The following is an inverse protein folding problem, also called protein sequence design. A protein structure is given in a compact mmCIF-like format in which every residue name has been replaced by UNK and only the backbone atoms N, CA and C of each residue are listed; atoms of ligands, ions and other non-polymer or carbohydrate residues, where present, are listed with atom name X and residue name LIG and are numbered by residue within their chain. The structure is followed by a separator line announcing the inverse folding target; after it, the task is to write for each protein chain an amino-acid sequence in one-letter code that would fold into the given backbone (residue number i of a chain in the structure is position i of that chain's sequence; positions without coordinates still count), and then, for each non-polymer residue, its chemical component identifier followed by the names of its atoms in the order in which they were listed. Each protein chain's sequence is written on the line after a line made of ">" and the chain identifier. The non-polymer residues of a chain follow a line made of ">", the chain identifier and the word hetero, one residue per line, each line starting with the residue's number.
data_IF_354820565122
#
_entry.id   IF_354820565122
#
_cell.length_a   1.000
_cell.length_b   1.000
_cell.length_c   1.000
_cell.angle_alpha   90.00
_cell.angle_beta   90.00
_cell.angle_gamma   90.00
#
_symmetry.space_group_name_H-M   'P 1'
#
loop_
_entity.id
_entity.type
_entity.pdbx_description
1 polymer ?
#
# COMPACT_ATOMS: atom_id res chain seq x y z
N UNK A 1 -9.70 -22.75 -36.04
CA UNK A 1 -11.35 -22.88 -35.12
C UNK A 1 -10.86 -22.72 -34.00
N UNK A 2 -10.94 -21.69 -32.93
CA UNK A 2 -10.60 -21.37 -31.66
C UNK A 2 -11.74 -23.01 -30.88
N UNK A 3 -10.55 -23.47 -29.91
CA UNK A 3 -11.00 -24.13 -28.85
C UNK A 3 -11.64 -23.88 -27.75
N UNK A 4 -12.86 -23.90 -27.31
CA UNK A 4 -13.67 -23.89 -26.04
C UNK A 4 -13.07 -23.72 -25.15
N UNK A 5 -12.20 -23.32 -24.23
CA UNK A 5 -11.78 -23.16 -22.83
C UNK A 5 -12.38 -23.86 -22.05
N UNK A 6 -12.07 -24.92 -21.34
CA UNK A 6 -12.52 -25.72 -20.26
C UNK A 6 -13.22 -24.80 -19.24
N UNK A 7 -13.98 -25.13 -18.22
CA UNK A 7 -14.81 -24.13 -17.41
C UNK A 7 -13.68 -23.91 -16.19
N UNK A 8 -12.84 -24.72 -15.99
CA UNK A 8 -11.83 -24.46 -14.98
C UNK A 8 -10.86 -23.52 -15.99
N UNK A 9 -10.25 -23.40 -17.10
CA UNK A 9 -9.88 -22.46 -18.15
C UNK A 9 -10.43 -21.02 -18.35
N UNK A 10 -11.48 -21.17 -18.38
CA UNK A 10 -12.79 -20.04 -17.97
C UNK A 10 -12.57 -19.21 -17.15
N UNK A 11 -12.41 -19.77 -15.57
CA UNK A 11 -12.34 -19.46 -14.44
C UNK A 11 -11.43 -18.89 -14.21
N UNK A 12 -10.09 -19.35 -14.60
CA UNK A 12 -8.71 -19.16 -14.16
C UNK A 12 -8.21 -17.78 -15.10
N UNK A 13 -9.00 -17.41 -16.32
CA UNK A 13 -8.73 -16.84 -16.75
C UNK A 13 -9.75 -15.14 -16.80
N UNK A 14 -10.42 -15.19 -15.94
CA UNK A 14 -11.53 -15.00 -15.80
C UNK A 14 -11.08 -14.05 -14.35
N UNK A 15 -10.25 -14.34 -13.44
CA UNK A 15 -9.46 -14.11 -12.39
C UNK A 15 -8.42 -13.56 -12.74
N UNK A 16 -8.26 -11.92 -12.68
CA UNK A 16 -7.07 -11.16 -12.79
C UNK A 16 -5.40 -11.68 -12.00
N UNK A 17 -4.58 -11.79 -12.54
CA UNK A 17 -2.95 -11.39 -11.62
C UNK A 17 -3.12 -10.31 -11.07
N UNK A 18 -1.84 -10.49 -9.74
CA UNK A 18 -2.03 -9.43 -9.49
C UNK A 18 -1.39 -8.65 -10.32
N UNK A 19 -0.36 -8.99 -10.99
CA UNK A 19 0.00 -7.72 -12.44
C UNK A 19 -0.70 -6.84 -13.21
N UNK A 20 -2.00 -7.56 -13.57
CA UNK A 20 -2.96 -7.27 -14.01
C UNK A 20 -4.00 -6.01 -13.38
N UNK A 21 -4.54 -6.60 -12.23
CA UNK A 21 -4.89 -6.05 -11.22
C UNK A 21 -4.20 -4.33 -10.92
N UNK A 22 -2.93 -4.26 -10.79
CA UNK A 22 -2.20 -3.16 -10.33
C UNK A 22 -2.37 -2.38 -11.50
N UNK A 23 -1.79 -2.85 -12.67
CA UNK A 23 -1.93 -2.52 -14.08
C UNK A 23 -3.21 -1.87 -14.00
N UNK A 24 -4.06 -1.83 -14.47
CA UNK A 24 -5.67 -1.79 -14.34
C UNK A 24 -5.66 -0.64 -13.63
N UNK A 25 -5.61 -0.53 -12.17
CA UNK A 25 -5.17 0.70 -11.33
C UNK A 25 -4.48 1.82 -11.73
N UNK A 26 -3.02 1.45 -12.08
CA UNK A 26 -2.19 2.44 -12.73
C UNK A 26 -2.78 3.36 -14.02
N UNK A 27 -3.61 2.29 -14.82
CA UNK A 27 -4.14 3.32 -16.40
C UNK A 27 -5.26 3.85 -15.84
N UNK A 28 -6.11 3.51 -14.68
CA UNK A 28 -7.20 4.76 -14.28
C UNK A 28 -6.43 5.82 -13.87
N UNK A 29 -7.00 6.80 -14.49
CA UNK A 29 -6.26 8.13 -14.47
C UNK A 29 -7.27 9.08 -13.46
N UNK A 30 -8.60 8.71 -12.67
CA UNK A 30 -9.00 9.14 -11.66
C UNK A 30 -8.42 8.76 -10.45
N UNK A 31 -7.55 7.55 -10.35
CA UNK A 31 -7.32 7.13 -9.00
C UNK A 31 -5.92 7.44 -9.00
N UNK A 32 -5.63 8.32 -7.59
CA UNK A 32 -4.47 8.43 -6.84
C UNK A 32 -3.93 8.63 -6.01
N UNK A 33 -2.82 8.02 -4.62
CA UNK A 33 -2.97 7.65 -4.02
C UNK A 33 -1.96 7.66 -3.08
N UNK A 34 -1.80 7.56 -1.46
CA UNK A 34 -0.50 7.22 -1.01
C UNK A 34 0.04 6.16 0.01
N UNK A 35 1.18 5.42 0.04
CA UNK A 35 1.70 4.31 0.20
C UNK A 35 2.21 4.42 1.75
N UNK A 36 1.94 3.89 2.66
CA UNK A 36 2.96 4.41 3.77
C UNK A 36 3.05 2.29 4.32
N UNK A 37 4.33 1.75 4.07
CA UNK A 37 4.25 0.96 4.77
C UNK A 37 5.94 0.43 5.37
N UNK A 38 5.14 0.65 6.56
CA UNK A 38 6.21 0.30 8.01
C UNK A 38 6.29 -0.47 8.42
N UNK A 39 7.74 -1.30 8.25
CA UNK A 39 8.55 -2.72 9.08
C UNK A 39 8.77 -3.71 7.81
N UNK A 40 8.42 -4.66 7.44
CA UNK A 40 8.66 -5.81 7.09
C UNK A 40 7.53 -5.89 5.80
N UNK A 41 6.34 -5.30 5.86
CA UNK A 41 5.57 -5.68 5.23
C UNK A 41 5.53 -4.44 3.34
N UNK A 42 6.54 -4.43 3.13
CA UNK A 42 7.08 -3.52 2.28
C UNK A 42 6.65 -4.04 0.66
N UNK A 43 5.62 -5.07 0.36
CA UNK A 43 5.37 -5.37 -0.76
C UNK A 43 4.03 -4.67 -1.66
N UNK A 44 3.21 -4.33 -1.10
CA UNK A 44 2.07 -3.91 -1.67
C UNK A 44 2.23 -2.71 -2.76
N UNK A 45 3.27 -1.29 -2.75
CA UNK A 45 3.53 -0.76 -3.27
C UNK A 45 4.25 -1.03 -4.92
N UNK A 46 5.21 -1.67 -4.52
CA UNK A 46 6.00 -2.21 -5.66
C UNK A 46 5.22 -3.32 -6.76
N UNK A 47 3.88 -3.93 -6.07
CA UNK A 47 3.56 -4.27 -7.34
C UNK A 47 2.85 -3.63 -8.47
N UNK A 48 2.65 -2.31 -7.92
CA UNK A 48 2.41 -1.15 -9.00
C UNK A 48 3.62 -0.42 -9.34
N UNK A 49 4.84 -0.36 -9.09
CA UNK A 49 5.78 0.17 -9.33
C UNK A 49 6.26 -0.67 -10.62
N UNK A 50 6.25 -2.14 -10.29
CA UNK A 50 6.74 -3.42 -11.30
C UNK A 50 5.96 -3.59 -12.86
N UNK A 51 4.16 -2.59 -12.79
CA UNK A 51 3.78 -2.67 -13.91
C UNK A 51 3.69 -0.94 -14.35
N UNK A 52 3.56 -0.97 -15.86
CA UNK A 52 3.54 0.51 -15.78
C UNK A 52 2.17 1.57 -15.34
N UNK A 53 3.07 2.93 -15.43
CA UNK A 53 1.96 4.06 -15.33
C UNK A 53 1.85 4.45 -13.56
N UNK A 54 2.88 4.12 -12.83
CA UNK A 54 2.16 4.18 -11.63
C UNK A 54 2.62 5.34 -11.11
N UNK A 55 3.42 6.56 -12.54
CA UNK A 55 3.03 7.68 -11.61
C UNK A 55 1.84 8.60 -11.76
N UNK A 56 1.11 7.93 -12.44
CA UNK A 56 -0.28 8.21 -12.37
C UNK A 56 -0.99 7.78 -11.70
N UNK A 57 -0.50 7.21 -10.65
CA UNK A 57 -1.50 6.37 -9.41
C UNK A 57 -1.09 6.77 -7.95
N UNK A 58 0.28 7.03 -7.84
CA UNK A 58 1.31 6.87 -6.69
C UNK A 58 1.45 8.27 -6.39
N UNK A 59 0.55 8.88 -5.55
CA UNK A 59 1.36 10.36 -4.79
C UNK A 59 2.52 10.53 -4.30
N UNK A 60 2.70 9.08 -3.20
CA UNK A 60 3.69 9.08 -2.18
C UNK A 60 3.99 7.07 -1.64
N UNK A 61 4.86 7.04 -1.73
CA UNK A 61 5.01 6.04 -0.88
C UNK A 61 6.39 6.19 0.00
N UNK A 62 6.06 5.95 1.33
CA UNK A 62 6.95 6.12 2.42
C UNK A 62 7.26 4.70 2.55
N UNK A 63 8.25 4.56 3.42
CA UNK A 63 8.54 3.25 3.92
C UNK A 63 9.39 3.47 5.20
N UNK A 64 9.68 3.02 6.38
CA UNK A 64 9.89 3.54 7.18
C UNK A 64 10.86 1.39 7.90
N UNK A 65 11.66 1.48 8.25
CA UNK A 65 12.05 0.09 9.25
C UNK A 65 11.94 0.30 10.73
N UNK A 66 12.93 1.46 11.38
CA UNK A 66 12.76 1.22 12.45
C UNK A 66 12.31 2.26 13.06
N UNK A 67 11.90 1.79 14.45
CA UNK A 67 10.71 2.07 14.95
C UNK A 67 10.89 3.62 15.46
N UNK A 68 12.32 4.24 16.01
CA UNK A 68 12.35 5.31 15.88
C UNK A 68 12.10 6.57 15.16
N UNK A 69 12.67 5.96 13.90
CA UNK A 69 11.96 6.75 12.61
C UNK A 69 10.78 7.07 12.15
N UNK A 70 9.58 5.96 12.74
CA UNK A 70 8.52 5.94 12.31
C UNK A 70 7.69 6.66 13.65
N UNK A 71 8.06 6.73 14.68
CA UNK A 71 7.83 7.43 15.53
C UNK A 71 8.13 9.21 15.58
N UNK A 72 8.96 9.39 14.94
CA UNK A 72 9.64 10.83 14.07
C UNK A 72 7.99 10.86 13.46
N UNK A 73 7.80 10.01 12.40
CA UNK A 73 6.65 10.51 12.12
C UNK A 73 5.01 10.63 11.94
N UNK A 74 5.03 9.26 13.30
CA UNK A 74 3.85 9.14 13.48
C UNK A 74 3.38 9.21 15.02
N UNK A 75 4.59 9.33 15.85
CA UNK A 75 4.25 9.52 16.98
C UNK A 75 4.68 8.23 17.96
N UNK A 76 4.80 8.69 19.44
CA UNK A 76 5.14 7.14 19.71
C UNK A 76 4.00 6.37 20.61
N UNK A 77 3.96 5.31 20.30
CA UNK A 77 3.17 4.28 21.21
C UNK A 77 3.23 4.36 22.44
N UNK A 78 2.17 4.63 23.59
CA UNK A 78 2.42 4.39 24.66
C UNK A 78 2.62 3.09 25.35
N UNK A 79 2.00 2.13 24.43
CA UNK A 79 2.15 0.38 25.07
C UNK A 79 3.48 0.27 24.60
N UNK A 80 4.22 0.92 23.40
CA UNK A 80 5.38 0.03 22.89
C UNK A 80 4.68 -1.10 21.37
N UNK A 81 3.64 -1.04 21.55
CA UNK A 81 2.92 -1.99 20.29
C UNK A 81 3.09 -1.22 19.03
N UNK A 82 3.38 -1.74 17.93
CA UNK A 82 3.34 -0.99 16.56
C UNK A 82 2.16 -1.87 15.68
N UNK A 83 1.93 -2.77 15.71
CA UNK A 83 1.41 -3.82 14.73
C UNK A 83 0.27 -3.84 15.44
N UNK A 84 -0.62 -3.06 15.07
CA UNK A 84 -2.19 -2.99 16.08
C UNK A 84 -2.78 -1.93 15.14
N UNK A 85 -4.40 -2.24 15.48
CA UNK A 85 -4.94 -0.86 14.91
C UNK A 85 -5.00 0.33 14.86
N UNK A 86 -4.75 0.85 16.43
CA UNK A 86 -4.62 2.33 16.85
C UNK A 86 -3.09 2.71 16.21
N UNK A 87 -2.08 2.10 15.79
CA UNK A 87 -1.21 2.60 15.14
C UNK A 87 -1.63 2.94 14.04
N UNK A 88 -1.79 1.75 12.98
CA UNK A 88 -2.83 1.93 11.73
C UNK A 88 -3.25 2.89 11.30
N UNK A 89 -4.50 3.15 12.14
CA UNK A 89 -5.17 4.87 12.07
C UNK A 89 -4.45 5.95 12.58
N UNK A 90 -3.41 5.51 13.07
CA UNK A 90 -2.11 6.87 13.23
C UNK A 90 -1.76 7.33 11.85
N UNK A 91 -1.28 6.02 11.08
CA UNK A 91 -0.95 6.37 9.98
C UNK A 91 -1.82 6.59 8.91
N UNK A 92 -2.77 6.39 8.90
CA UNK A 92 -4.03 6.55 8.03
C UNK A 92 -4.46 8.06 7.80
N UNK A 93 -4.47 8.68 9.15
CA UNK A 93 -5.03 9.67 9.70
C UNK A 93 -4.03 10.65 9.13
N UNK A 94 -2.38 10.57 9.49
CA UNK A 94 -1.32 11.49 9.06
C UNK A 94 -1.48 11.67 7.78
N UNK A 95 -1.50 10.64 6.86
CA UNK A 95 -1.29 10.18 5.61
C UNK A 95 -2.50 10.99 4.88
N UNK A 96 -3.88 10.72 5.16
CA UNK A 96 -4.80 11.41 4.64
C UNK A 96 -5.16 12.86 4.62
N UNK A 97 -4.07 13.19 5.53
CA UNK A 97 -4.54 14.68 6.10
C UNK A 97 -3.17 15.37 5.29
N UNK A 98 -1.99 15.20 4.73
CA UNK A 98 -0.88 15.28 4.23
C UNK A 98 -1.81 15.54 2.47
N UNK A 99 -2.16 14.58 2.50
CA UNK A 99 -3.10 14.38 1.02
C UNK A 99 -3.69 15.04 0.71
N UNK A 100 -4.84 15.14 1.58
CA UNK A 100 -5.66 16.28 1.64
C UNK A 100 -5.02 17.83 1.10
N UNK A 101 -4.14 18.28 2.28
CA UNK A 101 -3.78 19.34 1.78
C UNK A 101 -3.09 19.84 0.32
N UNK A 102 -2.34 18.56 -0.23
CA UNK A 102 -1.82 18.84 -1.48
C UNK A 102 -2.89 18.58 -2.83
N UNK A 103 -4.08 18.20 -2.49
CA UNK A 103 -5.37 18.24 -3.27
C UNK A 103 -5.73 20.17 -3.36
N UNK A 104 -5.83 19.94 -2.36
CA UNK A 104 -6.57 21.65 -2.09
C UNK A 104 -5.70 22.24 -2.99
N UNK A 105 -4.30 22.34 -2.87
CA UNK A 105 -3.56 23.32 -3.68
C UNK A 105 -2.61 22.72 -4.75
N UNK A 106 -3.74 21.57 -5.17
CA UNK A 106 -3.25 21.47 -6.64
C UNK A 106 -4.51 21.46 -7.36
N UNK A 107 -5.58 21.80 -7.41
CA UNK A 107 -7.00 21.72 -7.47
C UNK A 107 -7.28 20.48 -8.18
N UNK A 108 -7.11 19.26 -7.42
CA UNK A 108 -7.24 18.31 -8.40
C UNK A 108 -8.65 17.42 -7.95
N UNK A 109 -9.99 17.98 -7.68
CA UNK A 109 -10.83 17.68 -7.37
C UNK A 109 -11.45 16.56 -8.12
N UNK A 110 -11.19 16.16 -9.30
CA UNK A 110 -11.99 15.00 -10.50
C UNK A 110 -11.09 13.82 -9.69
N UNK A 111 -9.92 13.63 -9.04
CA UNK A 111 -9.50 12.49 -8.79
C UNK A 111 -10.25 11.63 -7.00
N UNK A 112 -10.12 10.42 -7.39
CA UNK A 112 -10.28 9.50 -6.20
C UNK A 112 -8.72 9.81 -5.56
N UNK A 113 -9.06 10.41 -4.24
CA UNK A 113 -7.99 10.14 -3.64
C UNK A 113 -8.34 8.70 -2.65
N UNK A 114 -6.63 7.77 -2.13
CA UNK A 114 -6.82 6.94 -1.23
C UNK A 114 -5.21 6.87 -0.31
N UNK A 115 -5.51 6.21 0.78
CA UNK A 115 -4.19 6.00 1.62
C UNK A 115 -4.59 4.86 1.68
N UNK A 116 -3.05 4.03 1.39
CA UNK A 116 -2.79 2.71 2.10
C UNK A 116 -2.09 2.06 3.21
N UNK A 117 -2.19 2.20 4.18
CA UNK A 117 -1.24 1.84 5.19
C UNK A 117 -1.06 0.52 5.64
N UNK A 118 0.03 -0.43 5.82
CA UNK A 118 0.09 -1.33 6.76
C UNK A 118 1.44 -0.84 7.36
N UNK A 119 1.48 -2.08 9.02
CA UNK A 119 2.62 -2.40 9.35
C UNK A 119 2.58 -3.60 9.58
N UNK A 120 4.13 -4.02 10.01
CA UNK A 120 4.45 -5.36 10.18
C UNK A 120 5.72 -5.89 10.62
N UNK A 121 5.48 -6.89 11.28
CA UNK A 121 6.71 -6.97 12.53
C UNK A 121 7.62 -8.50 11.12
N UNK A 122 8.29 -8.30 11.05
CA UNK A 122 9.21 -9.91 10.39
C UNK A 122 9.31 -10.62 11.66
N UNK A 123 8.62 -11.47 12.48
CA UNK A 123 9.03 -12.40 13.15
C UNK A 123 10.02 -13.75 12.96
N UNK A 124 11.20 -13.18 12.35
CA UNK A 124 11.72 -14.17 12.11
C UNK A 124 11.68 -15.00 13.07
N UNK A 125 11.20 -15.97 13.46
CA UNK A 125 11.03 -17.61 14.33
C UNK A 125 12.53 -17.35 15.04
N UNK A 126 12.25 -16.84 16.64
CA UNK A 126 13.39 -17.04 17.29
C UNK A 126 14.20 -18.03 16.68
N UNK A 127 15.39 -18.06 16.55
CA UNK A 127 16.47 -19.19 15.88
C UNK A 127 16.44 -19.73 17.58
N UNK A 128 17.29 -20.51 18.03
CA UNK A 128 17.22 -21.35 19.53
C UNK A 128 17.99 -20.20 20.06
N UNK A 129 18.52 -19.25 19.27
CA UNK A 129 19.07 -18.44 20.13
C UNK A 129 18.65 -17.34 20.91
N UNK A 130 17.22 -17.58 20.43
CA UNK A 130 16.09 -16.04 20.99
C UNK A 130 15.92 -16.90 21.89
N UNK A 131 15.40 -17.92 22.25
CA UNK A 131 14.57 -19.53 23.42
C UNK A 131 15.81 -18.84 24.63
#
# INVERSE_FOLDING_TARGET
>A
MKKVPSREESFLEAVPTIKQKALRINLNENIYGTFAEIGAGQETVRQFFRVGGASGTIAKAISAYDKSFSDDIYGIEDNKRYVTETRLRKMLKHETSLIEKRIKRKNNENKMFFCYANTCLLYTSPSPRDS
#
